data_IF_700402837703
#
_entry.id   IF_700402837703
#
_cell.length_a   1.000
_cell.length_b   1.000
_cell.length_c   1.000
_cell.angle_alpha   90.00
_cell.angle_beta   90.00
_cell.angle_gamma   90.00
#
_symmetry.space_group_name_H-M   'P 1'
#
loop_
_entity.id
_entity.type
_entity.pdbx_description
1 polymer ?
#
# COMPACT_ATOMS: atom_id res chain seq x y z
N UNK A 1 26.96 64.99 -15.69
CA UNK A 1 25.79 63.77 -15.18
C UNK A 1 25.91 62.32 -15.60
N UNK A 2 26.25 61.73 -14.61
CA UNK A 2 26.17 60.21 -15.01
C UNK A 2 25.57 59.78 -13.42
N UNK A 3 24.60 59.09 -13.18
CA UNK A 3 24.31 58.50 -12.21
C UNK A 3 24.93 56.92 -11.85
N UNK A 4 25.58 56.22 -11.26
CA UNK A 4 26.35 55.10 -11.07
C UNK A 4 25.47 53.95 -10.25
N UNK A 5 24.51 53.29 -10.93
CA UNK A 5 23.45 52.65 -10.20
C UNK A 5 23.90 51.03 -9.82
N UNK A 6 24.43 50.72 -8.34
CA UNK A 6 24.77 49.65 -7.77
C UNK A 6 23.66 48.82 -7.84
N UNK A 7 23.92 47.57 -8.73
CA UNK A 7 23.38 46.45 -8.85
C UNK A 7 24.01 45.41 -7.68
N UNK A 8 23.33 44.92 -6.88
CA UNK A 8 23.76 43.89 -5.80
C UNK A 8 22.75 42.50 -6.74
N UNK A 9 23.50 41.77 -6.66
CA UNK A 9 23.31 40.78 -7.29
C UNK A 9 23.27 39.91 -5.95
N UNK A 10 21.61 39.50 -6.09
CA UNK A 10 21.15 38.64 -4.87
C UNK A 10 21.70 37.19 -5.19
N UNK A 11 22.23 35.93 -4.75
CA UNK A 11 22.51 34.75 -4.97
C UNK A 11 21.92 34.09 -4.30
N UNK A 12 20.77 33.76 -5.06
CA UNK A 12 20.03 32.84 -4.65
C UNK A 12 20.67 31.25 -4.38
N UNK A 13 20.86 30.85 -3.37
CA UNK A 13 20.94 29.23 -2.87
C UNK A 13 20.35 28.32 -3.09
N UNK A 14 20.29 27.62 -3.78
CA UNK A 14 19.76 26.66 -4.19
C UNK A 14 20.59 25.46 -3.38
N UNK A 15 19.72 25.33 -1.79
CA UNK A 15 20.60 24.34 -1.47
C UNK A 15 19.34 23.03 -1.94
N UNK A 16 20.05 22.20 -2.74
CA UNK A 16 19.78 21.34 -3.60
C UNK A 16 20.12 20.09 -2.25
N UNK A 17 18.60 19.63 -1.33
CA UNK A 17 19.03 18.75 -0.94
C UNK A 17 19.69 17.00 -1.57
N UNK A 18 20.35 17.01 -1.57
CA UNK A 18 21.34 16.08 -1.86
C UNK A 18 20.94 14.68 -1.06
N UNK A 19 20.01 13.86 -1.51
CA UNK A 19 19.42 12.50 -1.02
C UNK A 19 20.76 11.46 -0.78
N UNK A 20 21.51 11.12 0.19
CA UNK A 20 22.43 10.24 0.50
C UNK A 20 21.95 8.77 -0.32
N UNK A 21 22.00 8.86 -1.69
CA UNK A 21 21.85 7.53 -2.54
C UNK A 21 23.33 6.21 -1.60
N UNK A 22 22.66 5.24 -0.62
CA UNK A 22 23.21 4.82 0.08
C UNK A 22 23.07 3.25 -1.16
N UNK A 23 23.88 2.76 -1.68
CA UNK A 23 23.61 1.52 -2.42
C UNK A 23 23.60 0.29 -1.61
N UNK A 24 22.36 -0.08 -1.28
CA UNK A 24 21.97 -1.55 -1.73
C UNK A 24 20.49 -1.75 -1.48
N UNK A 25 19.95 -2.05 -2.30
CA UNK A 25 19.01 -2.88 -2.45
C UNK A 25 17.86 -2.11 -3.78
N UNK A 26 17.80 -3.17 -4.87
CA UNK A 26 16.93 -3.47 -6.27
C UNK A 26 15.68 -2.80 -5.60
N UNK A 27 14.92 -1.64 -5.74
CA UNK A 27 13.95 -0.61 -5.96
C UNK A 27 13.64 -0.60 -7.04
N UNK A 28 12.57 -1.06 -7.76
CA UNK A 28 12.16 -0.56 -8.84
C UNK A 28 11.89 1.23 -9.02
N UNK A 29 12.46 1.92 -10.08
CA UNK A 29 11.89 3.58 -10.04
C UNK A 29 10.24 3.77 -10.26
N UNK A 30 10.07 4.49 -9.38
CA UNK A 30 8.36 4.40 -9.19
C UNK A 30 8.37 5.68 -11.06
N UNK A 31 7.23 5.56 -11.75
CA UNK A 31 7.38 7.06 -12.68
C UNK A 31 6.57 8.15 -12.32
N UNK A 32 7.53 9.26 -12.97
CA UNK A 32 7.03 10.54 -13.00
C UNK A 32 5.35 11.06 -12.92
N UNK A 33 4.93 10.40 -13.59
CA UNK A 33 3.46 10.55 -13.16
C UNK A 33 2.98 10.32 -11.61
N UNK A 34 3.69 9.67 -11.03
CA UNK A 34 3.18 9.70 -9.65
C UNK A 34 3.22 10.55 -8.69
N UNK A 35 4.27 11.38 -8.88
CA UNK A 35 4.14 12.54 -8.05
C UNK A 35 3.56 14.12 -8.45
N UNK A 36 2.76 13.75 -9.53
CA UNK A 36 1.73 15.16 -9.86
C UNK A 36 0.12 14.94 -9.64
N UNK A 37 -0.06 13.40 -8.76
CA UNK A 37 -1.02 13.89 -7.98
C UNK A 37 -1.48 14.39 -7.43
N UNK A 38 -2.40 15.92 -6.98
CA UNK A 38 -2.44 16.69 -6.07
C UNK A 38 -2.81 16.42 -4.73
N UNK A 39 -2.55 16.75 -3.41
CA UNK A 39 -3.31 16.87 -2.27
C UNK A 39 -5.19 16.94 -2.02
N UNK A 40 -5.44 17.17 -3.21
CA UNK A 40 -7.02 17.30 -3.03
C UNK A 40 -7.62 16.11 -3.52
N UNK A 41 -6.91 14.81 -4.04
CA UNK A 41 -7.27 13.38 -4.73
C UNK A 41 -6.91 12.41 -3.31
N UNK A 42 -8.62 12.29 -2.88
CA UNK A 42 -8.54 11.14 -2.32
C UNK A 42 -8.53 9.55 -3.60
N UNK A 43 -7.76 8.90 -3.02
CA UNK A 43 -6.84 8.40 -1.49
C UNK A 43 -5.50 8.57 -1.52
N UNK A 44 -4.93 9.77 -2.36
CA UNK A 44 -3.83 10.38 -2.59
C UNK A 44 -3.42 10.77 -0.90
N UNK A 45 -1.96 10.82 -0.39
CA UNK A 45 -1.66 11.69 0.41
C UNK A 45 -0.04 11.73 0.72
N UNK A 46 -0.13 13.25 0.18
CA UNK A 46 1.60 13.76 -0.04
C UNK A 46 2.47 13.63 1.33
N UNK A 47 2.03 13.48 2.20
CA UNK A 47 3.01 13.62 3.39
C UNK A 47 3.43 12.26 3.68
N UNK A 48 3.22 11.72 2.93
CA UNK A 48 3.42 9.81 2.99
C UNK A 48 4.36 9.67 1.44
N UNK A 49 5.90 9.65 1.70
CA UNK A 49 7.21 9.40 0.67
C UNK A 49 6.57 8.22 0.04
N UNK A 50 5.83 7.07 0.38
CA UNK A 50 5.52 5.87 0.12
C UNK A 50 4.81 5.45 -0.33
N UNK A 51 3.68 6.84 -0.93
CA UNK A 51 2.04 6.78 -0.83
C UNK A 51 2.02 6.36 -2.42
N UNK A 52 3.27 6.71 -3.25
CA UNK A 52 3.26 6.08 -4.52
C UNK A 52 2.89 4.62 -4.67
N UNK A 53 3.48 3.80 -3.93
CA UNK A 53 3.04 2.40 -3.84
C UNK A 53 1.52 1.77 -3.85
N UNK A 54 1.24 2.40 -2.66
CA UNK A 54 -0.70 2.42 -2.74
C UNK A 54 -1.54 2.31 -3.88
N UNK A 55 -0.76 3.77 -5.01
CA UNK A 55 -1.48 4.20 -5.76
C UNK A 55 -0.97 3.17 -7.11
N UNK A 56 0.14 2.06 -6.96
CA UNK A 56 0.25 0.84 -7.68
C UNK A 56 -0.68 0.11 -7.54
N UNK A 57 -0.98 -0.02 -6.29
CA UNK A 57 -2.22 -1.14 -6.02
C UNK A 57 -3.38 -0.91 -7.03
N UNK A 58 -3.79 0.64 -6.68
CA UNK A 58 -5.20 0.65 -6.86
C UNK A 58 -5.28 1.02 -8.65
N UNK A 59 -4.16 0.87 -9.18
CA UNK A 59 -4.48 1.00 -10.88
C UNK A 59 -4.09 -0.31 -11.49
N UNK A 60 -3.96 -1.22 -10.39
CA UNK A 60 -3.39 -2.98 -10.84
C UNK A 60 -4.70 -3.56 -10.62
N UNK A 61 -5.65 -2.93 -9.38
CA UNK A 61 -7.05 -3.58 -8.86
C UNK A 61 -8.01 -2.73 -10.18
N UNK A 62 -8.08 -1.93 -10.09
CA UNK A 62 -9.03 -0.79 -11.15
C UNK A 62 -8.64 -1.44 -12.93
N UNK A 63 -7.52 -2.09 -13.06
CA UNK A 63 -7.29 -3.14 -14.53
C UNK A 63 -8.13 -4.15 -14.14
N UNK A 64 -8.13 -4.87 -13.37
CA UNK A 64 -9.05 -6.44 -13.05
C UNK A 64 -10.52 -5.59 -12.78
N UNK A 65 -10.96 -5.01 -12.19
CA UNK A 65 -12.25 -4.29 -12.60
C UNK A 65 -12.64 -4.44 -13.51
N UNK A 66 -11.92 -3.65 -14.81
CA UNK A 66 -12.49 -3.21 -15.81
C UNK A 66 -12.04 -4.27 -16.93
N UNK A 67 -11.55 -5.63 -16.71
CA UNK A 67 -11.48 -6.65 -17.59
C UNK A 67 -12.69 -7.57 -17.41
N UNK A 68 -13.07 -7.88 -18.74
CA UNK A 68 -14.59 -8.41 -19.45
C UNK A 68 -14.88 -10.09 -18.62
N UNK A 69 -13.59 -10.47 -18.68
CA UNK A 69 -14.01 -12.15 -17.87
C UNK A 69 -12.78 -12.22 -17.03
N UNK A 70 -13.36 -12.68 -15.91
CA UNK A 70 -12.00 -12.94 -14.56
C UNK A 70 -12.40 -14.30 -14.34
N UNK A 71 -10.73 -14.73 -13.51
CA UNK A 71 -10.99 -16.36 -13.12
C UNK A 71 -11.79 -16.05 -11.79
N UNK A 72 -12.55 -17.55 -11.49
CA UNK A 72 -13.66 -17.39 -10.44
C UNK A 72 -12.52 -18.48 -9.19
N UNK A 73 -11.46 -19.54 -9.32
CA UNK A 73 -10.73 -20.56 -8.58
C UNK A 73 -9.58 -20.03 -7.94
N UNK A 74 -9.14 -20.12 -6.99
CA UNK A 74 -7.98 -19.66 -6.18
C UNK A 74 -6.91 -19.75 -6.79
N UNK A 75 -6.82 -21.09 -7.60
CA UNK A 75 -5.07 -21.43 -8.24
C UNK A 75 -5.51 -20.22 -9.84
N UNK A 76 -6.24 -20.37 -10.23
CA UNK A 76 -7.00 -19.48 -11.69
C UNK A 76 -6.16 -17.87 -11.60
N UNK A 77 -7.40 -17.59 -10.06
CA UNK A 77 -6.81 -16.14 -9.52
C UNK A 77 -5.17 -16.03 -9.16
N UNK A 78 -4.53 -16.52 -8.70
CA UNK A 78 -3.20 -16.88 -8.35
C UNK A 78 -2.40 -16.53 -9.28
N UNK A 79 -2.47 -17.40 -10.40
CA UNK A 79 -2.01 -17.32 -11.73
C UNK A 79 -2.37 -15.72 -12.66
N UNK A 80 -3.73 -15.49 -12.51
CA UNK A 80 -3.78 -14.58 -13.70
C UNK A 80 -3.75 -13.01 -12.42
N UNK A 81 -3.47 -12.99 -11.07
CA UNK A 81 -2.95 -11.59 -10.65
C UNK A 81 -1.53 -11.64 -11.03
N UNK A 82 -0.57 -13.04 -11.01
CA UNK A 82 0.87 -12.79 -11.64
C UNK A 82 0.96 -12.37 -12.95
N UNK A 83 -0.14 -12.97 -13.85
CA UNK A 83 0.39 -11.74 -15.11
C UNK A 83 -0.25 -11.03 -15.31
N UNK A 84 -1.13 -10.45 -14.53
CA UNK A 84 -1.85 -8.72 -14.24
C UNK A 84 -0.76 -8.06 -13.81
N UNK A 85 -0.19 -8.60 -12.87
CA UNK A 85 0.92 -7.23 -12.24
C UNK A 85 2.01 -7.00 -13.51
N UNK A 86 2.63 -7.81 -14.10
CA UNK A 86 3.70 -8.16 -14.79
C UNK A 86 3.61 -6.98 -16.00
N UNK A 87 1.93 -6.45 -16.30
CA UNK A 87 1.75 -5.36 -17.54
C UNK A 87 2.19 -4.33 -16.91
N UNK A 88 1.79 -3.74 -15.42
CA UNK A 88 2.33 -2.71 -14.78
C UNK A 88 3.91 -2.23 -14.62
N UNK A 89 4.46 -1.14 -15.35
CA UNK A 89 5.46 -0.68 -15.40
C UNK A 89 6.36 -1.02 -14.00
N UNK A 90 5.74 -0.88 -13.02
CA UNK A 90 6.52 -1.09 -11.46
C UNK A 90 6.98 -2.26 -11.44
N UNK A 91 7.05 -3.50 -11.99
CA UNK A 91 6.72 -4.54 -11.73
C UNK A 91 8.29 -5.20 -13.21
N UNK A 92 8.42 -4.14 -14.18
CA UNK A 92 9.30 -4.73 -15.34
C UNK A 92 10.46 -5.22 -15.25
N UNK A 93 11.20 -4.58 -14.09
CA UNK A 93 12.58 -5.09 -13.27
C UNK A 93 12.33 -5.77 -12.29
N UNK A 94 11.45 -6.71 -11.97
CA UNK A 94 11.47 -7.56 -11.33
C UNK A 94 11.09 -8.91 -11.47
N UNK A 95 12.28 -9.81 -10.58
CA UNK A 95 12.04 -11.06 -10.94
C UNK A 95 10.48 -11.81 -10.29
N UNK A 96 10.09 -13.16 -10.94
CA UNK A 96 9.10 -13.29 -10.25
C UNK A 96 9.16 -13.37 -8.41
N UNK A 97 10.51 -13.80 -8.38
CA UNK A 97 10.50 -14.51 -6.60
C UNK A 97 11.06 -13.30 -5.74
N UNK A 98 11.06 -11.40 -6.79
CA UNK A 98 10.74 -10.51 -5.98
C UNK A 98 9.09 -10.23 -5.82
N UNK A 99 8.39 -10.70 -6.42
CA UNK A 99 6.43 -10.59 -6.22
C UNK A 99 5.83 -11.49 -6.16
N UNK A 100 6.38 -12.64 -5.87
CA UNK A 100 5.32 -13.55 -5.41
C UNK A 100 5.95 -14.75 -4.50
N UNK A 101 6.39 -14.03 -3.40
CA UNK A 101 6.88 -14.87 -1.91
C UNK A 101 5.85 -15.40 -1.13
N UNK A 102 4.33 -15.10 -1.02
CA UNK A 102 3.31 -15.43 -0.44
C UNK A 102 2.96 -16.59 -1.66
N UNK A 103 2.97 -17.86 -1.25
CA UNK A 103 2.46 -18.98 -2.12
C UNK A 103 0.84 -19.07 -1.73
N UNK A 104 -0.17 -19.98 -2.75
CA UNK A 104 -1.10 -19.96 -2.62
C UNK A 104 -2.05 -20.32 -1.10
N UNK A 105 -0.82 -21.48 -0.75
CA UNK A 105 -2.00 -21.78 0.63
C UNK A 105 -1.98 -20.87 1.46
N UNK A 106 -0.69 -20.11 2.04
CA UNK A 106 -0.66 -19.37 3.11
C UNK A 106 -1.69 -17.92 2.57
N UNK A 107 -2.03 -17.93 1.50
CA UNK A 107 -3.65 -17.02 0.87
C UNK A 107 -4.43 -17.90 1.44
N UNK A 108 -4.79 -18.68 1.38
CA UNK A 108 -6.29 -19.19 1.74
C UNK A 108 -6.14 -19.53 2.91
N UNK A 109 -4.93 -19.42 3.71
CA UNK A 109 -5.08 -19.50 5.53
C UNK A 109 -5.55 -18.16 5.64
N UNK A 110 -5.30 -17.16 5.07
CA UNK A 110 -5.62 -15.25 4.86
C UNK A 110 -7.27 -15.56 5.35
N UNK A 111 -7.72 -15.98 4.36
CA UNK A 111 -9.28 -15.94 4.13
C UNK A 111 -9.78 -16.60 4.90
N UNK A 112 -9.56 -18.16 5.28
CA UNK A 112 -10.20 -19.21 6.28
C UNK A 112 -9.72 -18.65 7.63
N UNK A 113 -8.77 -18.24 8.38
CA UNK A 113 -8.39 -17.66 9.46
C UNK A 113 -8.43 -16.48 9.70
N UNK A 114 -9.04 -15.40 8.76
CA UNK A 114 -8.34 -13.77 9.08
C UNK A 114 -7.92 -13.31 9.87
N UNK A 115 -8.74 -12.16 10.85
CA UNK A 115 -7.91 -11.60 11.81
C UNK A 115 -6.91 -12.71 12.74
N UNK A 116 -7.34 -14.02 13.26
CA UNK A 116 -6.87 -14.85 13.93
C UNK A 116 -5.62 -14.46 14.04
N UNK A 117 -4.94 -14.73 12.48
CA UNK A 117 -3.74 -14.96 11.97
C UNK A 117 -2.45 -14.04 12.60
N UNK A 118 -3.15 -12.69 12.61
CA UNK A 118 -2.44 -11.63 12.84
C UNK A 118 -1.63 -11.23 13.96
N UNK A 119 -1.73 -11.58 15.07
CA UNK A 119 -0.73 -11.69 16.01
C UNK A 119 0.71 -12.63 15.51
N UNK A 120 0.34 -13.76 15.29
CA UNK A 120 1.15 -14.60 14.52
C UNK A 120 2.45 -14.19 13.42
N UNK A 121 1.50 -13.21 12.31
CA UNK A 121 2.08 -12.06 11.19
C UNK A 121 3.30 -11.09 12.00
N UNK A 122 2.58 -10.36 13.25
CA UNK A 122 3.23 -9.69 13.47
C UNK A 122 4.32 -10.05 14.66
N UNK A 123 3.96 -10.77 14.98
CA UNK A 123 5.24 -11.41 15.41
C UNK A 123 6.55 -12.05 14.80
N UNK A 124 6.41 -12.24 13.71
CA UNK A 124 7.46 -12.44 12.91
C UNK A 124 8.07 -11.30 12.29
N UNK A 125 7.64 -10.53 12.26
CA UNK A 125 8.07 -8.94 11.74
C UNK A 125 9.46 -8.38 12.10
N UNK A 126 10.03 -7.77 11.49
CA UNK A 126 11.78 -7.70 11.43
C UNK A 126 11.34 -6.17 12.18
N UNK A 127 10.93 -5.71 13.36
CA UNK A 127 10.22 -4.79 13.59
C UNK A 127 10.75 -4.03 15.47
N UNK A 128 10.78 -2.81 15.44
CA UNK A 128 10.70 -2.71 17.36
C UNK A 128 9.43 -3.44 17.90
N UNK A 129 9.58 -3.77 19.09
CA UNK A 129 8.80 -4.48 20.00
C UNK A 129 7.46 -3.53 20.36
N UNK A 130 7.72 -2.05 20.41
CA UNK A 130 7.04 -1.22 20.72
C UNK A 130 6.53 -1.16 19.41
N UNK A 131 7.17 -0.97 18.02
CA UNK A 131 6.72 -0.74 16.75
C UNK A 131 5.69 -1.72 16.28
N UNK A 132 6.15 -3.12 16.64
CA UNK A 132 5.10 -4.34 15.94
C UNK A 132 3.61 -4.20 17.27
N UNK A 133 4.06 -3.61 18.53
CA UNK A 133 2.58 -3.32 19.62
C UNK A 133 1.61 -2.36 19.05
N UNK A 134 2.34 -1.23 18.42
CA UNK A 134 1.37 -0.07 17.73
C UNK A 134 1.13 -0.70 16.85
N UNK A 135 1.48 -1.25 15.66
CA UNK A 135 1.01 -1.90 14.54
C UNK A 135 0.38 -3.20 14.24
N UNK A 136 0.19 -3.47 15.16
CA UNK A 136 -0.99 -4.50 15.80
C UNK A 136 -2.08 -3.66 15.77
N UNK A 137 -2.22 -3.09 16.78
CA UNK A 137 -3.11 -2.09 17.25
C UNK A 137 -3.95 -1.39 16.37
N UNK A 138 -3.10 -0.63 15.46
CA UNK A 138 -3.10 -0.05 14.22
C UNK A 138 -4.01 -1.25 13.24
N UNK A 139 -3.58 -1.97 12.96
CA UNK A 139 -4.02 -3.25 11.73
C UNK A 139 -5.58 -3.76 12.94
N UNK A 140 -5.24 -4.32 13.53
CA UNK A 140 -6.90 -4.79 14.73
C UNK A 140 -7.72 -3.79 14.41
N UNK A 141 -7.93 -2.67 14.64
CA UNK A 141 -8.35 -1.55 14.95
C UNK A 141 -9.17 -1.32 13.00
N UNK A 142 -8.17 -1.15 12.23
CA UNK A 142 -8.39 -1.14 11.05
C UNK A 142 -9.30 -2.01 10.66
N UNK A 143 -9.12 -3.81 10.95
CA UNK A 143 -9.98 -4.65 10.56
C UNK A 143 -11.40 -4.55 11.36
N UNK A 144 -11.08 -4.53 12.72
CA UNK A 144 -12.66 -3.97 13.32
C UNK A 144 -13.17 -2.38 12.46
N UNK A 145 -13.13 -1.65 12.39
CA UNK A 145 -13.55 -0.18 11.30
C UNK A 145 -14.25 -1.03 10.21
N UNK A 146 -13.09 -2.31 9.56
CA UNK A 146 -14.04 -2.93 8.39
C UNK A 146 -15.50 -3.47 8.39
N UNK A 147 -15.15 -4.33 9.75
CA UNK A 147 -15.61 -5.33 9.90
C UNK A 147 -17.28 -4.66 10.25
N UNK A 148 -17.14 -3.64 10.77
CA UNK A 148 -18.37 -2.42 11.36
C UNK A 148 -19.01 -1.74 10.40
N UNK A 149 -18.37 -1.78 9.30
CA UNK A 149 -18.51 -1.21 7.82
C UNK A 149 -19.07 0.67 7.99
N UNK A 150 -17.78 1.00 9.05
CA UNK A 150 -17.46 2.41 9.20
C UNK A 150 -17.64 3.35 8.40
N UNK A 151 -17.92 4.21 7.92
CA UNK A 151 -18.10 5.38 7.16
C UNK A 151 -16.28 5.59 6.66
N UNK A 152 -16.66 5.46 5.39
CA UNK A 152 -15.07 5.23 4.81
C UNK A 152 -14.13 6.50 5.07
N UNK A 153 -14.61 7.84 5.14
CA UNK A 153 -13.90 8.77 5.98
C UNK A 153 -13.73 8.58 6.95
N UNK A 154 -14.23 7.93 7.97
CA UNK A 154 -13.49 7.91 9.28
C UNK A 154 -12.78 6.81 9.34
N UNK A 155 -12.25 5.57 8.64
CA UNK A 155 -11.48 4.98 7.94
C UNK A 155 -10.27 5.67 7.24
N UNK A 156 -10.40 6.49 6.37
CA UNK A 156 -9.31 7.29 5.79
C UNK A 156 -8.72 8.09 6.48
N UNK A 157 -9.34 8.92 7.55
CA UNK A 157 -9.04 9.72 8.39
C UNK A 157 -8.25 9.08 9.34
N UNK A 158 -8.73 7.98 10.18
CA UNK A 158 -8.11 7.00 10.98
C UNK A 158 -6.68 6.09 10.56
N UNK A 159 -6.97 5.91 8.92
CA UNK A 159 -5.29 5.70 8.45
C UNK A 159 -4.20 7.09 7.98
N UNK A 160 -4.57 7.96 7.77
CA UNK A 160 -3.99 9.56 7.90
C UNK A 160 -3.44 9.85 9.29
N UNK A 161 -4.05 9.69 9.98
CA UNK A 161 -3.52 9.67 11.70
C UNK A 161 -2.46 9.06 12.26
N UNK A 162 -2.70 7.73 11.46
CA UNK A 162 -2.03 6.91 11.60
C UNK A 162 0.04 7.06 11.27
N UNK A 163 -0.18 7.07 9.93
CA UNK A 163 1.05 7.62 9.26
C UNK A 163 1.02 8.99 9.43
N UNK A 164 0.48 10.44 10.14
CA UNK A 164 1.19 11.21 10.72
C UNK A 164 1.88 10.74 11.88
N UNK A 165 1.46 9.66 12.99
CA UNK A 165 1.97 9.65 14.11
C UNK A 165 3.73 8.78 13.52
N UNK A 166 3.68 8.15 12.63
CA UNK A 166 4.46 7.57 11.96
C UNK A 166 5.82 8.94 11.72
N UNK A 167 5.14 9.71 10.75
CA UNK A 167 6.39 10.45 10.11
C UNK A 167 6.90 11.45 10.72
N UNK A 168 5.95 11.79 12.22
CA UNK A 168 6.50 12.23 13.40
C UNK A 168 7.14 12.25 14.31
N UNK A 169 7.13 10.79 14.79
CA UNK A 169 7.63 10.21 15.84
C UNK A 169 9.53 9.90 15.44
N UNK A 170 10.40 10.51 16.15
CA UNK A 170 11.76 10.64 15.83
C UNK A 170 12.62 9.19 16.47
N UNK A 171 11.70 8.31 17.01
CA UNK A 171 12.23 6.85 17.86
C UNK A 171 12.01 5.65 17.10
N UNK A 172 11.22 6.12 15.69
CA UNK A 172 11.26 5.30 14.76
C UNK A 172 12.31 5.04 13.90
N UNK A 173 12.86 4.12 13.51
CA UNK A 173 13.74 4.43 12.44
C UNK A 173 13.33 4.17 11.02
N UNK A 174 14.25 4.59 9.67
CA UNK A 174 13.57 4.95 8.81
C UNK A 174 13.19 3.75 7.82
N UNK A 175 14.17 2.70 8.12
CA UNK A 175 12.95 1.10 8.10
C UNK A 175 11.94 0.69 8.15
N UNK A 176 11.34 0.99 9.90
CA UNK A 176 10.62 0.79 10.38
C UNK A 176 9.41 1.76 9.79
N UNK A 177 9.70 3.06 9.47
CA UNK A 177 9.23 4.26 9.02
C UNK A 177 8.55 3.30 7.17
N UNK A 178 9.13 3.24 6.45
CA UNK A 178 9.20 2.87 5.20
C UNK A 178 8.03 1.70 4.97
N UNK A 179 8.60 0.24 6.14
CA UNK A 179 7.34 -0.40 6.20
C UNK A 179 6.21 0.00 6.08
N UNK A 180 6.03 0.58 7.38
CA UNK A 180 4.56 0.65 8.13
C UNK A 180 3.81 2.11 6.90
N UNK A 181 4.30 3.07 6.58
CA UNK A 181 3.82 4.22 5.49
C UNK A 181 3.40 3.02 4.09
N UNK A 182 4.66 2.27 3.91
CA UNK A 182 4.01 1.41 2.59
C UNK A 182 2.82 0.70 3.13
N UNK A 183 2.32 0.12 3.94
CA UNK A 183 1.40 -0.95 4.39
C UNK A 183 0.20 0.29 4.60
N UNK A 184 0.12 0.97 5.36
CA UNK A 184 -1.05 2.09 5.56
C UNK A 184 -1.01 2.74 3.96
N UNK A 185 -0.34 2.75 3.42
CA UNK A 185 -0.59 3.49 1.37
C UNK A 185 -1.48 2.42 0.97
N UNK A 186 -1.07 1.15 1.18
CA UNK A 186 -1.97 0.29 0.07
C UNK A 186 -2.93 -0.52 0.92
N UNK A 187 -3.07 -0.17 2.11
CA UNK A 187 -4.25 -0.19 2.96
C UNK A 187 -5.37 0.76 2.42
N UNK A 188 -4.72 2.06 2.16
CA UNK A 188 -5.80 3.27 2.41
C UNK A 188 -6.88 3.26 0.67
N UNK A 189 -5.64 2.76 -0.24
CA UNK A 189 -5.48 2.55 -1.60
C UNK A 189 -6.68 1.68 -1.77
N UNK A 190 -6.45 0.70 -1.28
CA UNK A 190 -7.44 -0.98 -0.93
C UNK A 190 -8.64 -0.47 -0.35
N UNK A 191 -9.07 0.22 0.66
CA UNK A 191 -10.38 0.30 1.07
C UNK A 191 -10.65 1.49 -0.10
N UNK A 192 -10.25 2.34 -0.70
CA UNK A 192 -11.34 3.32 -1.20
C UNK A 192 -11.32 2.73 -2.82
N UNK A 193 -10.64 1.78 -3.65
CA UNK A 193 -10.84 1.01 -4.58
C UNK A 193 -12.36 0.24 -4.31
N UNK A 194 -12.54 -0.39 -2.92
CA UNK A 194 -13.24 -1.38 -2.94
C UNK A 194 -14.76 -0.33 -2.47
N UNK A 195 -14.81 1.01 -2.07
CA UNK A 195 -15.80 1.52 -2.05
C UNK A 195 -16.39 2.02 -3.27
N UNK A 196 -15.49 1.98 -4.39
CA UNK A 196 -15.98 2.69 -5.68
C UNK A 196 -16.39 1.74 -6.41
N UNK A 197 -17.11 0.74 -6.07
CA UNK A 197 -17.78 -0.86 -7.02
C UNK A 197 -18.66 -0.06 -6.75
N UNK A 198 -20.04 0.12 -8.14
CA UNK A 198 -21.39 0.17 -8.07
C UNK A 198 -21.48 -1.11 -7.66
N UNK A 199 -22.95 -0.75 -6.48
CA UNK A 199 -23.81 -1.58 -5.73
C UNK A 199 -24.85 -2.19 -6.69
N UNK A 200 -24.50 -3.45 -7.67
CA UNK A 200 -25.35 -4.26 -8.32
C UNK A 200 -26.16 -5.22 -7.25
N UNK A 201 -26.79 -5.00 -7.03
CA UNK A 201 -27.55 -5.83 -5.85
C UNK A 201 -26.40 -6.88 -4.99
N UNK A 202 -25.48 -6.73 -4.39
CA UNK A 202 -25.41 -7.17 -2.79
C UNK A 202 -24.78 -5.98 -2.11
N UNK A 203 -25.31 -6.66 -0.88
CA UNK A 203 -24.41 -5.42 0.90
C UNK A 203 -23.37 -6.13 0.37
N UNK A 204 -21.87 -5.11 0.12
CA UNK A 204 -20.85 -5.59 -0.24
C UNK A 204 -20.33 -5.49 0.94
N UNK A 205 -19.97 -6.86 1.67
CA UNK A 205 -19.84 -6.52 3.09
C UNK A 205 -18.15 -5.99 3.35
N UNK A 206 -17.92 -5.66 3.99
CA UNK A 206 -16.54 -4.86 4.06
C UNK A 206 -15.48 -5.71 5.30
N UNK A 207 -16.48 -6.87 5.60
CA UNK A 207 -15.62 -8.09 5.86
C UNK A 207 -13.97 -8.50 4.94
N UNK A 208 -14.97 -8.15 3.66
CA UNK A 208 -13.99 -8.63 2.60
C UNK A 208 -12.57 -8.13 2.44
N UNK A 209 -12.06 -7.12 3.33
CA UNK A 209 -10.70 -6.89 2.98
C UNK A 209 -9.48 -7.71 4.44
N UNK A 210 -10.23 -8.52 4.99
CA UNK A 210 -9.67 -9.24 6.42
C UNK A 210 -8.27 -9.78 5.23
N UNK A 211 -8.49 -10.76 4.31
CA UNK A 211 -7.11 -11.30 3.91
C UNK A 211 -6.67 -10.32 3.23
N UNK A 212 -6.94 -9.23 2.50
CA UNK A 212 -5.90 -8.23 1.71
C UNK A 212 -5.72 -7.48 2.76
N UNK A 213 -5.78 -7.07 4.45
CA UNK A 213 -4.77 -6.56 4.98
C UNK A 213 -3.10 -7.51 5.18
N UNK A 214 -4.23 -8.58 5.85
CA UNK A 214 -3.54 -9.58 6.17
C UNK A 214 -1.92 -10.02 4.81
N UNK A 215 -2.48 -10.29 3.72
CA UNK A 215 -1.79 -10.15 2.63
C UNK A 215 -0.17 -8.69 2.79
N UNK A 216 -1.51 -7.48 2.73
CA UNK A 216 -0.44 -6.37 3.04
C UNK A 216 1.03 -6.29 3.65
N UNK A 217 -0.01 -6.58 5.27
CA UNK A 217 1.19 -6.82 6.33
C UNK A 217 2.38 -7.61 6.04
N UNK A 218 1.61 -9.05 5.55
CA UNK A 218 2.65 -10.09 5.87
C UNK A 218 3.67 -9.85 4.12
N UNK A 219 3.18 -9.67 3.66
CA UNK A 219 3.72 -9.17 2.24
C UNK A 219 4.77 -7.89 2.25
N UNK A 220 4.64 -7.28 2.61
CA UNK A 220 5.35 -6.03 2.85
C UNK A 220 6.41 -6.49 3.92
N UNK A 221 6.59 -6.85 4.52
CA UNK A 221 7.54 -7.70 5.34
C UNK A 221 8.68 -8.53 4.18
N UNK A 222 7.90 -8.63 3.03
CA UNK A 222 8.72 -9.28 2.02
C UNK A 222 9.39 -8.35 0.72
N UNK A 223 9.05 -6.79 1.31
CA UNK A 223 9.16 -6.00 0.18
C UNK A 223 7.88 -5.79 -0.62
N UNK A 224 7.76 -4.36 -0.87
CA UNK A 224 6.46 -3.58 -1.55
C UNK A 224 5.75 -4.31 -2.35
N UNK A 225 6.39 -4.82 -4.08
CA UNK A 225 5.67 -5.44 -4.65
C UNK A 225 5.59 -7.01 -3.99
N UNK A 226 5.97 -7.82 -2.84
CA UNK A 226 4.80 -8.65 -2.43
C UNK A 226 4.18 -8.20 -1.70
N UNK A 227 4.31 -7.17 -1.12
CA UNK A 227 2.62 -6.56 -0.37
C UNK A 227 1.40 -6.26 -1.46
N UNK A 228 1.81 -5.44 -2.76
CA UNK A 228 1.23 -5.43 -3.70
C UNK A 228 0.05 -6.56 -4.03
N UNK A 229 1.08 -7.50 -4.48
CA UNK A 229 0.26 -8.86 -5.29
C UNK A 229 -0.36 -9.57 -4.09
N UNK A 230 0.57 -10.01 -2.93
CA UNK A 230 -0.14 -10.80 -1.36
C UNK A 230 -1.77 -9.92 -1.47
N UNK A 231 -1.72 -8.60 -1.66
CA UNK A 231 -2.98 -7.96 -1.33
C UNK A 231 -3.69 -7.96 -2.36
N UNK A 232 -3.71 -7.91 -3.42
CA UNK A 232 -4.00 -7.85 -4.70
C UNK A 232 -4.85 -9.88 -4.82
N UNK A 233 -3.71 -10.55 -4.52
CA UNK A 233 -4.62 -11.68 -4.63
C UNK A 233 -5.24 -11.88 -3.85
N UNK A 234 -5.05 -11.50 -2.18
CA UNK A 234 -5.89 -12.29 -1.58
C UNK A 234 -7.42 -11.40 -1.51
N UNK A 235 -7.51 -10.20 -1.63
CA UNK A 235 -8.78 -9.71 -2.22
C UNK A 235 -9.34 -10.05 -3.12
N UNK A 236 -8.85 -10.46 -4.50
CA UNK A 236 -9.90 -11.02 -5.14
C UNK A 236 -10.19 -12.33 -5.21
N UNK A 237 -9.38 -13.39 -4.44
CA UNK A 237 -9.36 -14.64 -3.64
C UNK A 237 -10.85 -14.48 -2.76
N UNK A 238 -10.65 -13.43 -1.86
CA UNK A 238 -11.91 -13.17 -1.08
C UNK A 238 -13.05 -13.17 -1.77
N UNK A 239 -13.04 -12.29 -2.89
CA UNK A 239 -14.08 -11.93 -3.48
C UNK A 239 -14.01 -11.96 -5.39
N UNK A 240 -14.42 -13.77 -5.77
CA UNK A 240 -13.93 -13.54 -7.04
C UNK A 240 -14.91 -13.24 -7.67
N UNK A 241 -15.45 -12.25 -9.05
CA UNK A 241 -15.93 -11.70 -9.66
C UNK A 241 -16.84 -12.79 -10.56
N UNK A 242 -18.18 -12.38 -9.99
CA UNK A 242 -19.48 -13.85 -10.73
C UNK A 242 -18.78 -13.61 -11.86
#
# INVERSE_FOLDING_TARGET
MMKILFFIPVMILFFSCEKPMHEDSTQAALPSSYMQRGIDSIPFYSNNPYDAIGAVYGEILQAHLDAAATPTSNDSIYAYVNQLVVQHSFFHSLSYQQYSKIELGRLEDYITYGKTLLPGIIQQLNLSTEVKSSHEEFVELLIDKLNEREDYLVIHEYILDYEDRILDDKEIGTTDKQYLLTVSSILRHSTYAKRKRPKKNTDLDWDWLTASVLGTVEGTAQGDANGLTASLKAAIMENPSP
#
